data_IF_283132365955
#
_entry.id   IF_283132365955
#
_cell.length_a   1.000
_cell.length_b   1.000
_cell.length_c   1.000
_cell.angle_alpha   90.00
_cell.angle_beta   90.00
_cell.angle_gamma   90.00
#
_symmetry.space_group_name_H-M   'P 1'
#
loop_
_entity.id
_entity.type
_entity.pdbx_description
1 polymer ?
#
# COMPACT_ATOMS: atom_id res chain seq x y z
N UNK A 1 11.73 -18.46 18.13
CA UNK A 1 11.74 -17.31 18.75
C UNK A 1 10.34 -16.37 18.36
N UNK A 2 9.33 -15.97 18.77
CA UNK A 2 8.01 -15.34 17.63
C UNK A 2 8.46 -13.87 18.10
N UNK A 3 8.61 -12.96 17.18
CA UNK A 3 8.77 -11.32 17.02
C UNK A 3 7.13 -10.94 16.86
N UNK A 4 7.36 -10.16 18.53
CA UNK A 4 5.94 -9.45 18.78
C UNK A 4 5.45 -8.49 18.14
N UNK A 5 3.95 -7.81 17.93
CA UNK A 5 3.97 -6.65 17.42
C UNK A 5 4.61 -5.49 18.25
N UNK A 6 4.46 -5.97 19.38
CA UNK A 6 5.35 -4.50 20.23
C UNK A 6 6.51 -4.49 20.01
N UNK A 7 7.24 -5.79 19.59
CA UNK A 7 9.05 -5.47 19.91
C UNK A 7 8.95 -4.70 18.32
N UNK A 8 8.35 -5.12 17.35
CA UNK A 8 8.20 -4.45 16.12
C UNK A 8 8.10 -2.86 16.35
N UNK A 9 6.95 -2.23 17.17
CA UNK A 9 6.45 -1.03 17.37
C UNK A 9 7.54 0.12 18.58
N UNK A 10 8.28 -0.49 19.22
CA UNK A 10 8.95 -0.60 19.86
C UNK A 10 10.39 -0.18 19.39
N UNK A 11 10.70 -1.61 18.23
CA UNK A 11 11.90 -0.68 17.57
C UNK A 11 11.90 0.64 16.38
N UNK A 12 10.63 0.35 15.84
CA UNK A 12 10.03 1.40 14.87
C UNK A 12 10.23 2.84 15.72
N UNK A 13 9.93 2.80 16.59
CA UNK A 13 9.83 4.32 18.07
C UNK A 13 11.28 4.67 18.13
N UNK A 14 12.33 3.72 18.32
CA UNK A 14 13.72 3.91 18.78
C UNK A 14 14.65 4.22 17.91
N UNK A 15 14.25 3.73 16.13
CA UNK A 15 15.45 3.60 15.34
C UNK A 15 14.29 4.93 14.63
N UNK A 16 13.31 5.56 15.24
CA UNK A 16 12.60 6.52 13.86
C UNK A 16 13.37 7.33 12.98
N UNK A 17 14.20 7.58 12.81
CA UNK A 17 14.92 8.21 11.79
C UNK A 17 15.46 7.79 10.77
N UNK A 18 15.76 6.21 11.29
CA UNK A 18 16.45 5.42 10.14
C UNK A 18 14.69 5.09 9.41
N UNK A 19 13.72 4.56 10.06
CA UNK A 19 12.84 4.00 9.38
C UNK A 19 12.15 5.13 8.69
N UNK A 20 11.92 6.35 9.12
CA UNK A 20 11.33 7.41 8.39
C UNK A 20 11.96 8.00 7.19
N UNK A 21 13.15 7.57 6.87
CA UNK A 21 14.57 8.20 5.72
C UNK A 21 13.87 6.67 5.01
N UNK A 22 13.65 5.67 5.34
CA UNK A 22 13.20 3.99 4.53
C UNK A 22 11.76 4.52 4.49
N UNK A 23 11.14 5.10 5.02
CA UNK A 23 9.55 5.30 4.24
C UNK A 23 9.67 6.22 3.45
N UNK A 24 9.85 7.83 3.08
CA UNK A 24 10.27 8.31 2.69
C UNK A 24 10.94 8.30 1.47
N UNK A 25 12.26 7.44 0.88
CA UNK A 25 12.35 6.76 -0.16
C UNK A 25 11.49 5.73 -0.75
N UNK A 26 10.49 5.27 0.09
CA UNK A 26 9.45 3.98 -0.30
C UNK A 26 8.39 5.22 -0.93
N UNK A 27 8.02 6.25 0.05
CA UNK A 27 6.57 6.89 -0.89
C UNK A 27 7.10 7.73 -2.22
N UNK A 28 8.14 8.19 -1.85
CA UNK A 28 8.95 8.76 -2.83
C UNK A 28 9.27 8.36 -4.59
N UNK A 29 9.19 6.97 -4.28
CA UNK A 29 9.76 6.12 -5.50
C UNK A 29 7.93 5.95 -5.86
N UNK A 30 7.15 5.54 -4.83
CA UNK A 30 5.46 5.79 -5.50
C UNK A 30 5.26 6.75 -6.35
N UNK A 31 5.55 7.80 -5.43
CA UNK A 31 4.90 9.13 -6.39
C UNK A 31 5.73 9.41 -7.55
N UNK A 32 6.81 9.48 -7.77
CA UNK A 32 7.51 9.33 -9.23
C UNK A 32 7.10 8.31 -10.27
N UNK A 33 6.78 7.05 -9.66
CA UNK A 33 6.28 5.81 -10.51
C UNK A 33 4.83 6.58 -10.76
N UNK A 34 4.07 6.93 -9.62
CA UNK A 34 2.78 7.45 -10.24
C UNK A 34 2.79 8.65 -11.23
N UNK A 35 3.69 9.21 -11.35
CA UNK A 35 4.09 10.43 -12.33
C UNK A 35 3.92 9.83 -13.89
N UNK A 36 4.74 8.70 -13.49
CA UNK A 36 5.92 7.61 -15.07
C UNK A 36 4.67 6.83 -15.21
N UNK A 37 3.01 6.49 -14.95
CA UNK A 37 2.58 5.89 -14.97
C UNK A 37 1.39 6.01 -15.65
N UNK A 38 0.69 5.42 -16.94
CA UNK A 38 0.00 5.60 -17.87
C UNK A 38 -1.35 6.70 -17.68
N UNK A 39 -1.70 7.15 -16.29
CA UNK A 39 -2.44 8.09 -16.17
C UNK A 39 -1.63 9.62 -16.12
N UNK A 40 -0.48 9.35 -16.15
CA UNK A 40 0.42 10.90 -15.71
C UNK A 40 -0.20 12.04 -14.87
N UNK A 41 -1.36 11.19 -13.69
CA UNK A 41 -1.81 12.07 -12.95
C UNK A 41 -2.11 11.91 -11.76
N UNK A 42 -1.75 12.57 -11.10
CA UNK A 42 -1.32 11.76 -9.25
C UNK A 42 -3.42 11.89 -8.55
N UNK A 43 -4.17 12.75 -8.89
CA UNK A 43 -5.10 12.61 -7.94
C UNK A 43 -6.10 11.70 -8.44
N UNK A 44 -5.75 11.01 -10.04
CA UNK A 44 -6.94 9.76 -10.93
C UNK A 44 -5.73 8.78 -9.91
N UNK A 45 -4.39 8.81 -9.56
CA UNK A 45 -3.82 7.48 -9.32
C UNK A 45 -3.87 7.60 -7.60
N UNK A 46 -4.23 8.62 -7.34
CA UNK A 46 -4.29 8.54 -5.63
C UNK A 46 -6.04 8.23 -5.43
N UNK A 47 -6.67 8.43 -6.11
CA UNK A 47 -8.59 7.73 -6.49
C UNK A 47 -8.18 6.30 -6.76
N UNK A 48 -7.46 5.84 -7.50
CA UNK A 48 -7.14 4.12 -7.94
C UNK A 48 -6.67 3.43 -6.94
N UNK A 49 -5.42 4.07 -5.86
CA UNK A 49 -4.84 3.59 -4.69
C UNK A 49 -5.86 3.47 -3.43
N UNK A 50 -7.01 4.41 -3.29
CA UNK A 50 -7.66 4.74 -2.51
C UNK A 50 -9.21 3.06 -3.14
N UNK A 51 -9.24 3.29 -4.26
CA UNK A 51 -10.35 2.23 -4.44
C UNK A 51 -9.67 0.95 -4.42
N UNK A 52 -8.57 0.15 -4.86
CA UNK A 52 -7.51 -0.72 -4.84
C UNK A 52 -7.60 -1.15 -2.98
N UNK A 53 -7.34 -0.36 -2.18
CA UNK A 53 -7.43 -0.22 -0.85
C UNK A 53 -8.88 -0.67 -0.28
N UNK A 54 -9.67 -0.10 -0.44
CA UNK A 54 -11.23 -0.51 0.22
C UNK A 54 -11.21 -1.52 -0.46
N UNK A 55 -10.83 -2.00 -1.96
CA UNK A 55 -11.49 -3.45 -2.23
C UNK A 55 -10.40 -4.03 -1.53
N UNK A 56 -9.41 -4.28 -0.83
CA UNK A 56 -8.81 -5.12 -0.04
C UNK A 56 -9.34 -5.52 1.22
N UNK A 57 -9.67 -4.02 1.83
CA UNK A 57 -10.22 -3.84 2.99
C UNK A 57 -11.69 -5.23 2.78
N UNK A 58 -12.19 -4.66 1.78
CA UNK A 58 -14.11 -5.54 1.96
C UNK A 58 -13.25 -7.51 1.74
N UNK A 59 -11.65 -7.41 1.12
CA UNK A 59 -11.64 -9.09 1.08
C UNK A 59 -11.04 -9.49 2.41
N UNK A 60 -9.96 -8.64 3.32
CA UNK A 60 -10.29 -9.01 4.36
C UNK A 60 -11.08 -9.61 5.80
N UNK A 61 -11.90 -8.74 5.21
CA UNK A 61 -13.15 -8.87 5.95
C UNK A 61 -13.91 -10.24 6.25
N UNK A 62 -13.53 -10.66 4.83
CA UNK A 62 -14.40 -12.08 4.35
C UNK A 62 -13.04 -13.11 4.83
N UNK A 63 -11.63 -12.95 5.04
CA UNK A 63 -10.90 -13.74 5.15
C UNK A 63 -10.09 -14.39 4.20
N UNK A 64 -10.21 -13.43 2.87
CA UNK A 64 -9.88 -14.47 1.93
C UNK A 64 -8.11 -13.56 1.73
N UNK A 65 -7.34 -14.36 1.29
CA UNK A 65 -5.94 -14.15 1.19
C UNK A 65 -5.55 -14.22 -0.07
N UNK A 66 -5.25 -13.20 -1.10
CA UNK A 66 -4.42 -13.21 -2.27
C UNK A 66 -3.01 -13.39 -2.09
N UNK A 67 -2.14 -13.99 -2.98
CA UNK A 67 -0.64 -13.53 -3.29
C UNK A 67 -0.92 -12.84 -4.07
N UNK A 68 0.48 -12.00 -4.67
CA UNK A 68 0.66 -10.94 -5.86
C UNK A 68 0.34 -11.60 -6.92
N UNK A 69 0.97 -12.99 -6.99
CA UNK A 69 0.54 -13.61 -8.44
C UNK A 69 -0.74 -13.96 -8.51
N UNK A 70 -2.03 -14.40 -7.70
CA UNK A 70 -3.13 -14.08 -7.87
C UNK A 70 -3.95 -13.38 -8.73
N UNK A 71 -3.30 -11.75 -7.60
CA UNK A 71 -3.94 -10.96 -8.09
C UNK A 71 -3.81 -10.31 -9.49
N UNK A 72 -2.93 -10.56 -10.60
CA UNK A 72 -2.52 -10.53 -11.72
C UNK A 72 -3.47 -11.12 -12.35
N UNK A 73 -3.49 -12.55 -12.00
CA UNK A 73 -4.40 -13.47 -12.72
C UNK A 73 -6.14 -13.00 -12.57
N UNK A 74 -6.15 -11.99 -11.80
CA UNK A 74 -7.76 -11.80 -11.58
C UNK A 74 -7.89 -10.70 -12.28
N UNK A 75 -9.01 -10.66 -13.08
CA UNK A 75 -9.30 -9.96 -14.30
C UNK A 75 -10.60 -8.68 -13.50
N UNK A 76 -11.13 -8.99 -12.19
CA UNK A 76 -12.20 -8.17 -11.57
C UNK A 76 -12.09 -8.60 -10.00
N UNK A 77 -11.77 -7.54 -9.36
CA UNK A 77 -12.22 -7.55 -7.77
C UNK A 77 -13.47 -7.42 -7.91
N UNK A 78 -14.17 -8.09 -6.09
CA UNK A 78 -15.44 -7.46 -5.74
C UNK A 78 -16.12 -6.32 -5.94
N UNK A 79 -17.14 -6.25 -6.47
CA UNK A 79 -17.97 -4.73 -6.65
C UNK A 79 -17.49 -3.91 -5.50
N UNK A 80 -17.34 -2.65 -4.96
CA UNK A 80 -17.10 -1.73 -4.03
C UNK A 80 -18.55 -1.12 -4.16
N UNK A 81 -19.58 -1.05 -3.12
CA UNK A 81 -20.11 0.12 -3.00
C UNK A 81 -20.19 1.08 -2.54
N UNK A 82 -19.94 2.44 -3.69
CA UNK A 82 -19.03 3.80 -3.29
C UNK A 82 -19.72 4.74 -3.35
N UNK A 83 -20.44 5.77 -2.85
CA UNK A 83 -20.84 6.62 -3.25
C UNK A 83 -19.67 7.89 -3.79
N UNK A 84 -20.06 8.49 -4.98
CA UNK A 84 -18.98 9.82 -5.26
C UNK A 84 -18.69 10.45 -4.26
N UNK A 85 -19.67 11.22 -3.55
CA UNK A 85 -20.14 11.85 -2.46
C UNK A 85 -18.94 11.56 -1.58
N UNK A 86 -18.92 10.16 -1.03
CA UNK A 86 -17.80 9.40 -0.28
C UNK A 86 -16.82 9.66 -0.35
N UNK A 87 -16.38 9.42 -1.61
CA UNK A 87 -14.97 9.63 -1.85
C UNK A 87 -14.46 11.09 -2.36
N UNK A 88 -15.32 11.60 -2.47
CA UNK A 88 -15.03 13.07 -2.39
C UNK A 88 -14.53 14.11 -1.21
N UNK A 89 -15.40 13.33 0.08
CA UNK A 89 -15.43 13.68 1.28
C UNK A 89 -13.96 12.80 2.05
N UNK A 90 -13.53 11.58 1.42
CA UNK A 90 -12.75 11.04 2.15
C UNK A 90 -11.26 11.78 1.10
N UNK A 91 -11.11 11.94 0.07
CA UNK A 91 -9.98 12.47 -0.67
C UNK A 91 -9.85 14.25 -0.77
N UNK A 92 -10.90 14.54 0.00
CA UNK A 92 -10.79 15.89 -0.11
C UNK A 92 -10.72 16.94 -1.36
N UNK A 93 -11.63 15.99 -2.59
CA UNK A 93 -11.71 16.16 -3.90
C UNK A 93 -13.20 17.14 -4.29
N UNK A 94 -13.07 18.01 -5.37
CA UNK A 94 -14.80 18.50 -5.48
C UNK A 94 -15.23 16.84 -5.95
N UNK A 95 -16.47 16.98 -6.02
CA UNK A 95 -17.74 16.33 -6.72
C UNK A 95 -17.13 15.39 -8.26
N UNK A 96 -16.81 16.79 -8.95
CA UNK A 96 -16.56 16.64 -10.20
C UNK A 96 -15.18 16.56 -10.29
N UNK A 97 -14.21 16.67 -9.81
CA UNK A 97 -12.72 16.47 -9.64
C UNK A 97 -12.43 14.80 -9.78
N UNK A 98 -13.54 13.98 -8.78
CA UNK A 98 -13.64 12.60 -8.33
C UNK A 98 -14.85 11.77 -9.74
N UNK A 99 -15.80 12.51 -10.23
CA UNK A 99 -16.13 12.21 -11.67
C UNK A 99 -15.31 12.38 -13.06
N UNK A 100 -14.74 13.29 -13.11
CA UNK A 100 -13.96 13.36 -13.98
C UNK A 100 -12.77 12.12 -13.63
N UNK A 101 -12.13 11.46 -13.10
CA UNK A 101 -11.12 10.87 -12.20
C UNK A 101 -11.04 9.55 -12.53
N UNK A 102 -12.85 9.21 -12.31
CA UNK A 102 -13.70 7.91 -12.58
C UNK A 102 -13.69 7.72 -13.72
N UNK A 103 -13.95 8.93 -14.83
CA UNK A 103 -14.27 8.41 -15.85
C UNK A 103 -12.47 8.14 -16.79
N UNK A 104 -11.85 9.00 -16.03
CA UNK A 104 -10.30 8.46 -16.56
C UNK A 104 -9.90 7.32 -16.47
N UNK A 105 -10.13 6.47 -14.85
CA UNK A 105 -9.98 5.54 -14.63
C UNK A 105 -10.54 4.36 -15.52
N UNK A 106 -11.75 4.63 -16.05
CA UNK A 106 -13.20 3.66 -17.36
C UNK A 106 -12.07 3.60 -18.52
N UNK A 107 -11.24 4.77 -19.07
CA UNK A 107 -11.25 4.81 -19.97
C UNK A 107 -9.85 4.28 -20.50
N UNK A 108 -9.08 3.86 -19.40
CA UNK A 108 -7.78 3.31 -19.33
C UNK A 108 -7.89 1.84 -18.54
N UNK A 109 -9.26 1.16 -18.80
CA UNK A 109 -10.09 0.06 -18.44
C UNK A 109 -9.10 -0.39 -16.99
N UNK A 110 -9.00 0.60 -15.87
CA UNK A 110 -8.31 0.32 -14.72
C UNK A 110 -9.38 -0.28 -13.91
N UNK A 111 -10.65 0.13 -14.32
CA UNK A 111 -12.08 -0.12 -13.31
C UNK A 111 -13.40 -0.31 -14.34
N UNK A 112 -14.30 -0.98 -13.70
CA UNK A 112 -15.49 -0.94 -14.43
C UNK A 112 -16.71 -0.23 -13.24
N UNK A 113 -18.00 0.70 -14.05
CA UNK A 113 -18.87 0.60 -13.32
C UNK A 113 -20.27 0.01 -13.72
N UNK A 114 -20.91 -0.53 -12.67
CA UNK A 114 -22.10 -0.86 -12.94
C UNK A 114 -23.38 -0.01 -12.07
N UNK A 115 -24.11 0.37 -12.47
CA UNK A 115 -24.98 0.81 -11.87
C UNK A 115 -24.36 1.86 -10.35
N UNK A 116 -23.99 1.31 -9.32
CA UNK A 116 -23.31 2.10 -8.16
C UNK A 116 -21.92 1.65 -8.06
N UNK A 117 -21.60 0.06 -8.17
CA UNK A 117 -20.75 -0.81 -8.13
C UNK A 117 -19.17 -0.24 -8.77
N UNK A 118 -18.03 0.19 -8.22
CA UNK A 118 -17.08 0.40 -8.89
C UNK A 118 -16.38 -1.23 -8.46
N UNK A 119 -15.68 -1.33 -9.95
CA UNK A 119 -15.12 -3.19 -9.29
C UNK A 119 -13.57 -2.31 -10.38
N UNK A 120 -12.90 -3.04 -9.57
CA UNK A 120 -11.35 -2.70 -9.73
C UNK A 120 -10.64 -3.86 -10.70
N UNK A 121 -9.69 -3.71 -11.45
CA UNK A 121 -9.11 -4.90 -12.26
C UNK A 121 -7.88 -4.82 -12.17
N UNK A 122 -7.38 -5.39 -10.95
CA UNK A 122 -6.05 -5.58 -10.48
C UNK A 122 -4.92 -6.07 -11.62
N UNK A 123 -4.90 -6.70 -12.70
CA UNK A 123 -4.20 -7.25 -13.83
C UNK A 123 -3.92 -6.03 -14.05
N UNK A 124 -4.95 -5.31 -14.85
CA UNK A 124 -4.52 -3.56 -15.39
C UNK A 124 -3.86 -2.88 -14.49
N UNK A 125 -4.14 -2.81 -13.44
CA UNK A 125 -3.52 -1.70 -12.61
C UNK A 125 -2.12 -1.88 -12.71
N UNK A 126 -1.69 -2.97 -12.13
CA UNK A 126 -0.42 -3.78 -11.67
C UNK A 126 0.34 -3.91 -12.73
N UNK A 127 0.02 -4.32 -14.11
CA UNK A 127 1.28 -4.60 -15.52
C UNK A 127 2.08 -3.34 -15.00
N UNK A 128 1.57 -2.29 -15.05
CA UNK A 128 2.51 -0.56 -15.67
C UNK A 128 3.18 -0.55 -14.10
N UNK A 129 2.82 -1.52 -12.80
CA UNK A 129 3.89 -0.91 -11.85
C UNK A 129 5.43 -1.40 -12.00
N UNK A 130 6.57 -0.80 -12.23
CA UNK A 130 7.75 -0.92 -12.09
C UNK A 130 8.08 -1.76 -10.69
N UNK A 131 7.44 -3.27 -10.43
CA UNK A 131 7.41 -3.95 -9.80
C UNK A 131 8.95 -4.12 -9.12
N UNK A 132 10.13 -4.07 -9.70
CA UNK A 132 11.37 -3.93 -9.17
C UNK A 132 11.56 -2.68 -8.49
N UNK A 133 11.58 -1.36 -8.64
CA UNK A 133 11.53 -0.72 -8.16
C UNK A 133 11.14 -0.54 -7.01
N UNK A 134 9.48 -0.59 -6.96
CA UNK A 134 9.15 -0.78 -5.42
C UNK A 134 9.43 -1.78 -4.51
N UNK A 135 9.24 -2.86 -5.25
CA UNK A 135 9.93 -4.05 -4.35
C UNK A 135 11.36 -4.12 -3.72
N UNK A 136 12.38 -3.24 -4.53
CA UNK A 136 13.66 -2.83 -4.00
C UNK A 136 13.22 -1.86 -2.67
N UNK A 137 12.79 -0.36 -2.82
CA UNK A 137 12.51 0.03 -1.90
C UNK A 137 11.52 -0.39 -0.55
N UNK A 138 10.33 -1.91 -0.86
CA UNK A 138 10.00 -2.40 -0.11
C UNK A 138 11.21 -3.21 0.86
N UNK A 139 11.59 -3.72 0.02
CA UNK A 139 13.43 -4.64 0.85
C UNK A 139 14.39 -4.28 1.35
N UNK A 140 14.34 -2.55 1.19
CA UNK A 140 15.06 -1.49 2.46
C UNK A 140 14.24 -1.35 3.17
N UNK A 141 13.16 -0.76 3.06
CA UNK A 141 12.34 -0.96 4.41
C UNK A 141 12.31 -2.06 5.78
N UNK A 142 12.15 -3.34 4.80
CA UNK A 142 12.18 -4.51 5.48
C UNK A 142 13.44 -4.44 6.16
N UNK A 143 14.84 -4.57 5.27
CA UNK A 143 15.89 -4.51 6.25
C UNK A 143 16.15 -3.48 6.86
N UNK A 144 15.58 -2.64 7.40
CA UNK A 144 15.98 -1.57 8.70
C UNK A 144 15.08 -1.39 9.61
N UNK A 145 13.93 -2.65 9.79
CA UNK A 145 13.28 -2.56 10.62
C UNK A 145 13.98 -4.11 11.40
N UNK A 146 14.43 -4.96 10.12
CA UNK A 146 14.85 -6.32 10.85
C UNK A 146 16.38 -6.17 11.26
N UNK A 147 17.08 -5.39 11.00
CA UNK A 147 18.62 -4.67 11.28
C UNK A 147 18.28 -4.32 12.79
N UNK A 148 17.47 -3.49 13.17
CA UNK A 148 16.95 -2.97 14.59
C UNK A 148 16.45 -3.30 15.38
N UNK A 149 15.77 -4.40 15.12
CA UNK A 149 15.09 -5.75 15.97
C UNK A 149 16.05 -6.55 16.16
N UNK A 150 17.06 -6.65 15.34
CA UNK A 150 18.02 -7.81 15.80
C UNK A 150 19.31 -7.13 16.82
N UNK A 151 19.65 -5.80 16.27
CA UNK A 151 20.16 -5.11 17.39
C UNK A 151 19.34 -4.92 18.77
N UNK A 152 18.24 -5.04 18.92
CA UNK A 152 17.60 -5.22 20.35
C UNK A 152 17.39 -6.61 20.83
N UNK A 153 17.44 -7.77 20.20
CA UNK A 153 17.80 -8.77 20.59
C UNK A 153 18.99 -9.12 20.89
N UNK A 154 19.91 -8.80 20.86
CA UNK A 154 21.18 -9.05 21.18
C UNK A 154 21.64 -7.83 22.37
N UNK A 155 21.33 -6.35 22.45
CA UNK A 155 21.33 -6.14 23.45
C UNK A 155 20.86 -6.51 24.85
N UNK A 156 19.50 -6.86 24.73
CA UNK A 156 18.74 -7.41 25.74
C UNK A 156 19.48 -9.24 26.45
N UNK A 157 20.16 -9.90 25.37
CA UNK A 157 20.99 -10.74 25.83
C UNK A 157 22.52 -10.36 26.62
N UNK A 158 22.75 -9.36 26.15
CA UNK A 158 23.79 -8.72 26.79
C UNK A 158 23.62 -8.14 28.40
N UNK A 159 22.65 -7.50 28.87
CA UNK A 159 21.94 -7.23 29.69
C UNK A 159 21.86 -8.21 30.42
N UNK A 160 20.75 -9.55 30.40
CA UNK A 160 20.35 -10.91 31.43
C UNK A 160 22.28 -11.79 31.11
N UNK A 161 22.92 -11.23 30.65
CA UNK A 161 24.33 -12.19 31.34
C UNK A 161 24.77 -11.04 32.26
N UNK A 162 24.74 -9.71 32.19
CA UNK A 162 25.44 -8.91 33.09
C UNK A 162 25.01 -8.51 34.41
N UNK A 163 23.82 -9.59 34.41
CA UNK A 163 22.54 -9.50 35.61
C UNK A 163 23.15 -11.06 36.63
N UNK A 164 23.91 -11.53 35.74
CA UNK A 164 23.80 -13.43 36.74
C UNK A 164 24.85 -13.56 36.98
N UNK A 165 26.11 -12.10 36.80
CA UNK A 165 27.54 -12.52 37.07
C UNK A 165 27.34 -10.92 38.27
#
# INVERSE_FOLDING_TARGET
MTVSEKDILSSIIKFQGEYSRAHFELVSTYLFDAQNSILKDLDCNLLLSYLILKSFQSIKEKNVQYSYNDLLNISELEPLILKKSEIAEVLDYPRETVRRNINKLIDHDLITVHKKNIIVKPNNCLSDIKTTIYENSLKKCLAVILKNLNFQISHEKKLEVNSIN
#
